data_IF_685344652433
#
_entry.id   IF_685344652433
#
_cell.length_a   1.000
_cell.length_b   1.000
_cell.length_c   1.000
_cell.angle_alpha   90.00
_cell.angle_beta   90.00
_cell.angle_gamma   90.00
#
_symmetry.space_group_name_H-M   'P 1'
#
loop_
_entity.id
_entity.type
_entity.pdbx_description
1 polymer ?
#
# COMPACT_ATOMS: atom_id res chain seq x y z
N UNK A 1 -2.93 76.59 5.08
CA UNK A 1 -2.04 75.98 5.29
C UNK A 1 -2.27 74.54 5.82
N UNK A 2 -4.08 74.13 5.98
CA UNK A 2 -3.72 72.63 6.82
C UNK A 2 -4.68 71.76 5.59
N UNK A 3 -5.24 71.40 4.47
CA UNK A 3 -5.85 70.70 4.10
C UNK A 3 -5.10 70.47 3.20
N UNK A 4 -3.63 70.68 2.90
CA UNK A 4 -2.60 69.30 1.92
C UNK A 4 -2.29 68.35 3.10
N UNK A 5 -1.88 68.85 4.31
CA UNK A 5 -1.40 67.84 5.31
C UNK A 5 -2.54 66.43 5.54
N UNK A 6 -4.23 67.20 5.51
CA UNK A 6 -4.89 65.84 5.71
C UNK A 6 -5.17 64.84 4.60
N UNK A 7 -5.24 65.94 2.89
CA UNK A 7 -5.04 64.97 2.01
C UNK A 7 -3.91 64.19 2.13
N UNK A 8 -2.52 64.69 2.22
CA UNK A 8 -1.51 63.65 2.63
C UNK A 8 -1.62 62.37 3.52
N UNK A 9 -2.04 62.78 4.56
CA UNK A 9 -2.40 61.80 5.63
C UNK A 9 -3.97 60.79 5.21
N UNK A 10 -4.84 60.98 4.15
CA UNK A 10 -5.57 60.32 3.85
C UNK A 10 -4.83 58.90 2.86
N UNK A 11 -4.24 59.78 2.18
CA UNK A 11 -3.11 58.86 1.25
C UNK A 11 -2.19 57.84 1.29
N UNK A 12 -1.52 57.86 2.38
CA UNK A 12 -0.89 57.41 3.23
C UNK A 12 -1.45 56.29 4.00
N UNK A 13 -2.81 56.34 4.31
CA UNK A 13 -3.58 55.63 5.10
C UNK A 13 -4.48 54.98 3.93
N UNK A 14 -4.62 55.32 2.76
CA UNK A 14 -4.69 54.28 1.58
C UNK A 14 -3.96 53.13 0.75
N UNK A 15 -2.46 53.95 1.13
CA UNK A 15 -1.51 53.35 0.44
C UNK A 15 -0.92 52.32 1.71
N UNK A 16 -1.20 52.20 3.12
CA UNK A 16 -1.07 51.29 4.18
C UNK A 16 -2.27 50.46 3.79
N UNK A 17 -3.68 50.40 3.79
CA UNK A 17 -4.98 49.48 3.57
C UNK A 17 -4.54 49.01 2.71
N UNK A 18 -4.33 48.99 1.33
CA UNK A 18 -3.38 48.24 0.31
C UNK A 18 -2.64 47.63 0.33
N UNK A 19 -1.30 47.66 1.00
CA UNK A 19 -0.59 47.13 1.08
C UNK A 19 -0.76 45.96 1.95
N UNK A 20 -1.44 45.93 2.84
CA UNK A 20 -2.11 45.18 4.06
C UNK A 20 -2.77 43.91 3.38
N UNK A 21 -3.77 44.20 2.75
CA UNK A 21 -5.02 43.86 1.80
C UNK A 21 -3.83 43.02 1.13
N UNK A 22 -3.07 43.19 0.24
CA UNK A 22 -2.04 42.66 -0.46
C UNK A 22 -1.06 41.49 -0.51
N UNK A 23 -0.54 41.80 1.20
CA UNK A 23 -0.18 41.12 1.65
C UNK A 23 -0.83 39.85 2.86
N UNK A 24 -2.13 39.97 3.06
CA UNK A 24 -3.00 38.91 3.49
C UNK A 24 -3.48 38.30 2.49
N UNK A 25 -3.76 38.81 0.98
CA UNK A 25 -4.19 38.02 -0.28
C UNK A 25 -3.30 37.08 -0.85
N UNK A 26 -1.76 37.15 -0.81
CA UNK A 26 -0.77 36.56 -0.78
C UNK A 26 -0.50 35.59 0.35
N UNK A 27 -0.74 36.11 1.24
CA UNK A 27 -0.41 35.24 2.43
C UNK A 27 -1.49 33.88 2.61
N UNK A 28 -2.86 34.48 2.38
CA UNK A 28 -3.45 33.06 2.30
C UNK A 28 -3.47 32.20 0.85
N UNK A 29 -3.15 32.55 -0.39
CA UNK A 29 -2.58 32.17 -1.68
C UNK A 29 -1.60 31.10 -1.35
N UNK A 30 -0.54 31.89 -0.47
CA UNK A 30 0.58 30.15 -0.13
C UNK A 30 -0.17 29.41 0.66
N UNK A 31 -0.76 29.87 1.95
CA UNK A 31 -1.71 28.63 2.84
C UNK A 31 -2.40 27.95 2.30
N UNK A 32 -2.92 28.07 1.36
CA UNK A 32 -3.78 27.18 0.25
C UNK A 32 -2.88 26.62 -0.66
N UNK A 33 -1.94 27.27 -1.22
CA UNK A 33 -1.31 26.05 -2.41
C UNK A 33 -0.18 25.43 -0.98
N UNK A 34 0.07 25.48 -0.23
CA UNK A 34 0.79 24.39 1.17
C UNK A 34 -0.09 23.46 1.00
N UNK A 35 -1.37 23.64 1.82
CA UNK A 35 -2.54 22.79 1.89
C UNK A 35 -2.81 22.05 0.76
N UNK A 36 -3.22 22.26 -0.37
CA UNK A 36 -3.09 21.69 -1.86
C UNK A 36 -2.14 20.54 -1.65
N UNK A 37 -0.70 20.84 -1.73
CA UNK A 37 -0.06 19.73 -1.73
C UNK A 37 -0.04 18.97 -0.65
N UNK A 38 -0.27 18.74 0.30
CA UNK A 38 -0.85 17.80 1.32
C UNK A 38 -1.46 16.72 0.98
N UNK A 39 -2.44 17.18 0.36
CA UNK A 39 -4.00 16.58 0.11
C UNK A 39 -3.37 15.11 -0.92
N UNK A 40 -2.01 15.20 -1.79
CA UNK A 40 -1.70 14.49 -2.70
C UNK A 40 -1.02 12.95 -2.65
N UNK A 41 -1.18 13.12 -1.47
CA UNK A 41 -0.60 11.66 -0.56
C UNK A 41 -1.39 10.52 -0.58
N UNK A 42 -2.49 10.65 -0.23
CA UNK A 42 -3.34 9.75 -0.38
C UNK A 42 -3.26 8.61 -1.09
N UNK A 43 -2.39 7.60 -1.24
CA UNK A 43 -2.56 6.35 -1.42
C UNK A 43 -3.45 5.51 -0.83
N UNK A 44 -4.85 5.18 -1.94
CA UNK A 44 -5.39 4.01 -1.13
C UNK A 44 -4.61 2.65 -1.00
N UNK A 45 -4.28 2.09 0.16
CA UNK A 45 -3.70 0.86 -0.19
C UNK A 45 -5.35 -0.22 0.43
N UNK A 46 -5.08 -1.23 0.09
CA UNK A 46 -6.50 -2.27 0.85
C UNK A 46 -5.43 -3.45 1.43
N UNK A 47 -5.40 -3.42 2.64
CA UNK A 47 -4.87 -4.40 3.53
C UNK A 47 -5.65 -5.35 4.19
N UNK A 48 -5.94 -6.83 4.18
CA UNK A 48 -6.57 -7.93 4.58
C UNK A 48 -5.77 -8.95 5.44
N UNK A 49 -6.41 -9.50 6.24
CA UNK A 49 -6.01 -10.43 7.19
C UNK A 49 -6.69 -12.19 6.44
N UNK A 50 -5.67 -13.39 6.35
CA UNK A 50 -6.31 -14.24 5.64
C UNK A 50 -6.69 -15.09 6.75
N UNK A 51 -7.92 -16.21 6.68
CA UNK A 51 -8.40 -16.93 7.65
C UNK A 51 -7.22 -17.76 8.09
N UNK A 52 -7.64 -18.37 9.23
CA UNK A 52 -6.63 -19.28 9.96
C UNK A 52 -6.62 -20.86 8.91
N UNK A 53 -5.40 -21.39 8.94
CA UNK A 53 -5.36 -22.80 8.43
C UNK A 53 -5.30 -23.42 9.21
N UNK A 54 -5.97 -24.75 9.48
CA UNK A 54 -6.13 -26.07 10.24
C UNK A 54 -4.75 -26.63 9.94
N UNK A 55 -4.08 -25.88 9.02
CA UNK A 55 -2.80 -26.86 8.64
C UNK A 55 -1.72 -26.26 9.45
N UNK A 56 -1.77 -25.11 9.59
CA UNK A 56 -1.08 -23.47 10.32
C UNK A 56 -1.74 -22.81 11.28
N UNK A 57 -2.11 -23.50 12.45
CA UNK A 57 -3.36 -22.47 12.73
C UNK A 57 -2.64 -21.01 13.44
N UNK A 58 -1.31 -21.66 14.14
CA UNK A 58 -0.46 -20.20 14.53
C UNK A 58 -0.07 -19.10 13.78
N UNK A 59 -0.08 -19.68 12.08
CA UNK A 59 0.62 -18.29 11.62
C UNK A 59 -0.51 -17.15 11.46
N UNK A 60 -0.18 -16.00 11.37
CA UNK A 60 -1.04 -15.19 11.32
C UNK A 60 -0.18 -14.54 9.96
N UNK A 61 -1.65 -14.28 8.86
CA UNK A 61 -1.15 -13.94 7.59
C UNK A 61 -1.53 -12.96 7.19
N UNK A 62 -1.39 -11.90 6.85
CA UNK A 62 -1.85 -10.66 6.08
C UNK A 62 -1.28 -9.96 4.77
N UNK A 63 -2.33 -9.76 3.85
CA UNK A 63 -1.57 -9.47 2.42
C UNK A 63 -1.94 -7.57 2.42
N UNK A 64 -1.47 -7.25 1.71
CA UNK A 64 -1.59 -5.40 1.28
C UNK A 64 -1.97 -5.23 -0.56
N UNK A 65 -2.73 -5.14 -0.66
CA UNK A 65 -2.57 -4.03 -2.37
C UNK A 65 -2.67 -2.72 -2.38
N UNK A 66 -1.56 -2.37 -3.25
CA UNK A 66 -1.68 -1.16 -3.32
C UNK A 66 -0.95 -1.18 -5.12
N UNK A 67 -1.80 0.20 -5.62
CA UNK A 67 -1.96 0.74 -6.93
C UNK A 67 -0.82 1.49 -6.84
N UNK A 68 0.55 1.48 -7.62
CA UNK A 68 1.81 2.41 -8.13
C UNK A 68 1.36 3.79 -8.99
N UNK A 69 1.97 4.79 -9.46
CA UNK A 69 2.06 5.58 -10.27
C UNK A 69 2.12 5.03 -11.56
N UNK A 70 2.39 3.62 -11.79
CA UNK A 70 2.27 3.29 -13.15
C UNK A 70 1.68 2.06 -13.44
N UNK A 71 0.38 2.55 -12.55
CA UNK A 71 -0.71 1.55 -12.97
C UNK A 71 -0.78 0.34 -12.32
N UNK A 72 0.56 -0.22 -11.82
CA UNK A 72 0.57 -1.79 -11.22
C UNK A 72 0.19 -1.93 -9.78
N UNK A 73 -0.09 -3.18 -9.78
CA UNK A 73 -0.13 -3.59 -8.26
C UNK A 73 0.87 -4.00 -7.26
N UNK A 74 1.18 -3.38 -6.53
CA UNK A 74 2.39 -3.95 -5.44
C UNK A 74 1.19 -4.87 -4.32
N UNK A 75 1.49 -5.96 -4.23
CA UNK A 75 1.40 -7.09 -2.96
C UNK A 75 2.27 -7.46 -2.24
N UNK A 76 2.40 -7.36 -1.16
CA UNK A 76 3.18 -7.60 0.11
C UNK A 76 2.23 -8.55 0.88
N UNK A 77 2.59 -9.45 1.27
CA UNK A 77 2.52 -10.92 2.17
C UNK A 77 3.55 -10.65 2.91
N UNK A 78 2.48 -10.82 4.31
CA UNK A 78 3.44 -10.87 5.91
C UNK A 78 2.88 -12.21 6.17
N UNK A 79 4.08 -13.16 6.55
CA UNK A 79 3.14 -14.06 7.85
C UNK A 79 4.59 -14.13 8.65
N UNK A 80 3.51 -14.25 10.11
CA UNK A 80 4.05 -14.43 11.04
C UNK A 80 3.96 -15.57 11.99
N UNK A 81 4.85 -15.89 12.31
CA UNK A 81 4.69 -17.16 13.54
C UNK A 81 4.32 -18.82 12.09
N UNK A 82 4.44 -18.31 11.41
CA UNK A 82 4.19 -19.98 10.03
C UNK A 82 5.50 -20.77 10.41
N UNK A 83 4.90 -22.11 10.90
CA UNK A 83 5.79 -23.35 10.39
C UNK A 83 6.54 -23.30 9.60
N UNK A 84 7.94 -24.22 9.45
CA UNK A 84 8.25 -24.40 8.56
C UNK A 84 7.71 -25.49 7.61
N UNK A 85 8.02 -25.30 6.10
CA UNK A 85 6.89 -26.10 5.59
C UNK A 85 7.01 -27.83 5.89
N UNK A 86 9.10 -27.90 6.37
CA UNK A 86 8.94 -29.25 6.51
C UNK A 86 8.42 -30.25 7.46
N UNK A 87 8.13 -29.43 8.21
CA UNK A 87 6.99 -29.92 9.47
C UNK A 87 5.25 -29.93 9.09
N UNK A 88 4.99 -29.79 8.36
CA UNK A 88 3.80 -30.11 7.75
C UNK A 88 3.65 -31.75 7.71
N UNK A 89 2.15 -31.90 7.64
CA UNK A 89 2.13 -33.47 7.13
C UNK A 89 1.08 -33.71 5.77
N UNK A 90 1.70 -34.20 4.83
CA UNK A 90 3.14 -34.34 4.54
C UNK A 90 3.72 -33.41 4.46
N UNK A 91 5.00 -33.49 4.76
CA UNK A 91 6.13 -32.67 4.95
C UNK A 91 6.09 -32.05 3.40
N UNK A 92 6.24 -30.80 3.09
CA UNK A 92 7.05 -29.86 1.92
C UNK A 92 8.34 -29.35 2.18
N UNK A 93 8.43 -28.74 1.26
CA UNK A 93 9.86 -27.39 0.94
C UNK A 93 9.79 -26.21 1.09
N UNK A 94 8.55 -25.60 0.43
CA UNK A 94 8.22 -24.31 0.28
C UNK A 94 7.05 -24.06 0.22
N UNK A 95 6.99 -22.61 0.61
CA UNK A 95 5.62 -22.21 0.40
C UNK A 95 5.72 -20.94 -0.63
N UNK A 96 4.85 -21.02 -1.41
CA UNK A 96 4.06 -20.69 -2.89
C UNK A 96 3.15 -19.78 -2.80
N UNK A 97 3.20 -18.10 -3.43
CA UNK A 97 2.42 -17.47 -3.04
C UNK A 97 1.90 -17.38 -4.81
N UNK A 98 0.05 -17.73 -4.68
CA UNK A 98 -0.44 -17.40 -5.73
C UNK A 98 -1.28 -16.24 -5.62
N UNK A 99 -1.67 -15.90 -7.02
CA UNK A 99 -2.42 -14.83 -7.22
C UNK A 99 -3.35 -15.47 -8.35
N UNK A 100 -4.55 -14.72 -8.25
CA UNK A 100 -5.89 -15.36 -9.38
C UNK A 100 -6.24 -13.84 -9.82
N UNK A 101 -5.64 -13.48 -10.92
CA UNK A 101 -6.22 -12.47 -11.87
C UNK A 101 -7.47 -12.36 -12.72
N UNK A 102 -7.83 -11.35 -13.07
CA UNK A 102 -9.24 -11.50 -13.43
C UNK A 102 -9.25 -12.15 -15.02
N UNK A 103 -8.48 -11.93 -15.64
CA UNK A 103 -8.29 -12.86 -17.17
C UNK A 103 -7.10 -13.27 -17.56
N UNK A 104 -6.00 -13.47 -16.73
CA UNK A 104 -5.03 -14.24 -16.86
C UNK A 104 -4.58 -15.53 -16.57
N UNK A 105 -5.85 -15.83 -15.86
CA UNK A 105 -5.55 -17.15 -14.59
C UNK A 105 -4.67 -17.03 -13.30
N UNK A 106 -4.24 -18.11 -12.74
CA UNK A 106 -3.23 -18.19 -11.54
C UNK A 106 -1.66 -17.82 -11.83
N UNK A 107 -1.20 -17.09 -11.15
CA UNK A 107 0.59 -17.13 -11.55
C UNK A 107 1.27 -17.35 -10.57
N UNK A 108 2.20 -17.80 -10.30
CA UNK A 108 3.24 -17.67 -9.02
C UNK A 108 3.87 -16.48 -8.65
N UNK A 109 3.76 -15.53 -7.68
CA UNK A 109 4.39 -14.75 -7.46
C UNK A 109 5.69 -14.43 -6.29
N UNK A 110 5.88 -15.66 -6.00
CA UNK A 110 6.95 -15.70 -5.22
C UNK A 110 7.08 -16.58 -4.17
N UNK A 111 7.87 -16.59 -2.88
CA UNK A 111 8.10 -17.82 -1.93
C UNK A 111 7.90 -16.90 -0.80
N UNK A 112 7.81 -17.85 0.45
CA UNK A 112 7.54 -17.29 1.65
C UNK A 112 8.74 -18.11 2.17
N UNK A 113 10.36 -17.73 1.92
CA UNK A 113 11.28 -17.85 2.46
C UNK A 113 11.13 -18.25 4.23
N UNK A 114 10.79 -19.39 4.84
CA UNK A 114 10.99 -19.70 6.14
C UNK A 114 11.70 -20.94 6.66
N UNK A 115 13.14 -20.15 7.09
CA UNK A 115 14.31 -20.63 7.13
C UNK A 115 14.21 -20.92 9.18
N UNK A 116 14.16 -19.53 9.71
CA UNK A 116 13.74 -19.74 11.01
C UNK A 116 12.90 -18.13 11.92
N UNK A 117 11.97 -17.83 10.81
CA UNK A 117 12.28 -16.51 10.83
C UNK A 117 10.29 -16.32 11.47
N UNK A 118 10.48 -15.64 13.01
CA UNK A 118 9.29 -14.97 13.34
C UNK A 118 8.28 -14.18 12.87
N UNK A 119 8.88 -13.90 11.15
CA UNK A 119 7.57 -13.54 10.41
C UNK A 119 8.76 -13.32 9.13
N UNK A 120 8.48 -13.68 8.45
CA UNK A 120 8.60 -13.91 6.37
C UNK A 120 7.90 -12.90 5.93
N UNK A 121 8.40 -12.27 4.73
CA UNK A 121 7.86 -10.90 4.16
C UNK A 121 8.42 -11.19 2.68
N UNK A 122 7.12 -10.87 1.47
CA UNK A 122 7.03 -11.29 0.20
C UNK A 122 6.60 -9.75 -0.38
N UNK A 123 7.40 -8.88 -1.02
CA UNK A 123 6.98 -8.09 -1.90
C UNK A 123 7.26 -8.08 -3.23
N UNK A 124 5.99 -7.67 -4.46
CA UNK A 124 5.69 -8.36 -5.71
C UNK A 124 5.22 -7.16 -6.37
N UNK A 125 5.41 -6.92 -7.78
CA UNK A 125 4.62 -6.51 -8.73
C UNK A 125 3.80 -7.01 -9.42
N UNK A 126 2.46 -6.76 -10.07
CA UNK A 126 2.13 -6.85 -11.25
C UNK A 126 1.36 -5.85 -12.00
N UNK A 127 1.27 -6.16 -13.13
CA UNK A 127 0.29 -5.35 -13.91
C UNK A 127 -1.09 -5.63 -14.09
N UNK A 128 -0.90 -7.03 -13.19
CA UNK A 128 -2.54 -7.63 -13.31
C UNK A 128 -3.35 -7.24 -12.30
N UNK A 129 -4.62 -6.69 -12.71
CA UNK A 129 -5.55 -7.15 -11.36
C UNK A 129 -6.26 -7.69 -10.74
N UNK A 130 -5.96 -8.55 -9.08
CA UNK A 130 -5.94 -9.45 -8.77
C UNK A 130 -7.26 -9.78 -7.72
N UNK A 131 -7.64 -10.92 -8.36
CA UNK A 131 -9.28 -10.96 -7.44
C UNK A 131 -8.97 -11.59 -5.91
N UNK A 132 -7.99 -12.76 -6.06
CA UNK A 132 -7.77 -14.05 -5.14
C UNK A 132 -6.10 -14.06 -4.54
N UNK A 133 -5.78 -14.12 -3.52
CA UNK A 133 -4.43 -14.81 -3.25
C UNK A 133 -4.30 -15.85 -2.19
N UNK A 134 -3.92 -16.72 -2.49
CA UNK A 134 -3.45 -17.93 -1.68
C UNK A 134 -2.12 -18.38 -1.83
N UNK A 135 -1.77 -19.44 -0.51
CA UNK A 135 -0.54 -20.22 -0.32
C UNK A 135 -0.68 -21.19 -0.57
N UNK A 136 0.60 -22.28 -1.26
CA UNK A 136 0.32 -23.52 -0.83
C UNK A 136 1.65 -24.03 -0.46
N UNK A 137 1.79 -25.00 0.51
CA UNK A 137 2.66 -25.83 0.68
C UNK A 137 3.08 -26.77 -0.91
N UNK A 138 4.60 -26.44 -1.61
CA UNK A 138 5.31 -27.43 -2.28
C UNK A 138 6.59 -27.85 -2.37
N UNK A 139 6.95 -28.99 -3.34
CA UNK A 139 7.74 -29.28 -3.25
C UNK A 139 9.09 -28.42 -4.09
N UNK A 140 8.71 -27.75 -4.88
CA UNK A 140 9.38 -26.81 -5.72
C UNK A 140 8.58 -25.59 -5.61
N UNK A 141 9.50 -24.31 -5.36
CA UNK A 141 9.16 -22.86 -5.36
C UNK A 141 8.88 -22.20 -6.77
N UNK A 142 9.36 -23.31 -7.67
CA UNK A 142 9.55 -22.16 -9.55
C UNK A 142 8.81 -22.72 -9.73
N UNK A 143 7.57 -23.36 -9.43
CA UNK A 143 6.46 -24.51 -10.63
C UNK A 143 5.33 -23.28 -11.12
N UNK A 144 5.25 -23.60 -12.34
CA UNK A 144 4.19 -22.52 -13.06
C UNK A 144 2.48 -23.07 -13.12
N UNK A 145 2.20 -23.94 -11.85
CA UNK A 145 1.09 -23.89 -11.28
C UNK A 145 1.19 -24.58 -10.47
N UNK A 146 -0.01 -25.14 -9.26
CA UNK A 146 0.08 -25.16 -8.07
C UNK A 146 -0.32 -26.33 -7.81
N UNK A 147 0.34 -27.34 -7.39
CA UNK A 147 0.27 -28.98 -7.18
C UNK A 147 0.35 -29.69 -5.68
N UNK A 148 0.64 -28.67 -4.83
CA UNK A 148 0.72 -29.32 -3.61
C UNK A 148 -0.52 -28.50 -2.19
N UNK A 149 -0.41 -28.41 -1.23
CA UNK A 149 -1.34 -28.23 -0.21
C UNK A 149 -1.79 -27.10 -0.32
N UNK A 150 -2.87 -26.40 -0.26
CA UNK A 150 -3.70 -25.30 0.07
C UNK A 150 -3.48 -24.55 1.43
N UNK A 151 -2.83 -23.47 2.04
CA UNK A 151 -2.78 -23.54 3.62
C UNK A 151 -3.47 -22.53 3.61
N UNK A 152 -4.22 -21.37 2.94
CA UNK A 152 -5.01 -20.28 3.31
C UNK A 152 -5.45 -19.58 1.93
N UNK A 153 -6.27 -18.86 1.60
CA UNK A 153 -6.97 -17.82 0.64
C UNK A 153 -7.43 -16.78 0.97
N UNK A 154 -7.61 -16.00 0.47
CA UNK A 154 -8.47 -14.46 0.59
C UNK A 154 -8.87 -13.88 -0.85
N UNK A 155 -10.11 -13.59 -0.61
CA UNK A 155 -10.41 -12.44 -2.02
C UNK A 155 -9.38 -11.16 -1.66
N UNK A 156 -9.08 -10.38 -2.50
CA UNK A 156 -8.94 -9.15 -2.47
C UNK A 156 -10.21 -8.74 -3.27
N UNK A 157 -10.64 -7.01 -2.37
CA UNK A 157 -11.58 -6.27 -2.99
C UNK A 157 -10.43 -5.12 -4.19
#
# INVERSE_FOLDING_TARGET
>A
MNNDKIKKKEFQNLKKKNNKNENFLTKSMKIIAITMVFLMFISCGTAKKFPLSDLVPAAEITVSKKQDNNNNFIIEVIAKNLASANRLDPPKNNYVVWIVTEDNGIKNVGQLSNKNAKKVELETTTPFNVKEIFITAEDEGNITYPSGIEITRTKLK
#
